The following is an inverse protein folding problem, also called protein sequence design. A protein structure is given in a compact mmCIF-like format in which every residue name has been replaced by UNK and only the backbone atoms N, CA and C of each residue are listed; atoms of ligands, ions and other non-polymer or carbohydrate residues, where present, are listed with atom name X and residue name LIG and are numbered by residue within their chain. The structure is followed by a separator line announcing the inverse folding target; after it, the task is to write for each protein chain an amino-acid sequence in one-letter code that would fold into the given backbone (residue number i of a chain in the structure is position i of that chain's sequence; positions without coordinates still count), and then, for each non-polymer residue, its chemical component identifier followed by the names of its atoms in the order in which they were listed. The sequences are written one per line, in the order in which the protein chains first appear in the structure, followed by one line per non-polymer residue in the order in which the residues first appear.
data_IF_855905042239
#
_entry.id   IF_855905042239
#
_cell.length_a   1.000
_cell.length_b   1.000
_cell.length_c   1.000
_cell.angle_alpha   90.00
_cell.angle_beta   90.00
_cell.angle_gamma   90.00
#
_symmetry.space_group_name_H-M   'P 1'
#
loop_
_entity.id
_entity.type
_entity.pdbx_description
1 polymer ?
#
# COMPACT_ATOMS: atom_id res chain seq x y z
N UNK A 1 20.79 -10.70 -20.84
CA UNK A 1 21.42 -10.01 -19.45
C UNK A 1 19.39 -9.87 -18.65
N UNK A 2 19.40 -10.15 -17.41
CA UNK A 2 18.74 -10.33 -16.42
C UNK A 2 18.19 -8.92 -15.88
N UNK A 3 17.14 -8.26 -16.09
CA UNK A 3 16.75 -7.11 -15.24
C UNK A 3 17.31 -7.08 -13.82
N UNK A 4 17.81 -6.08 -13.38
CA UNK A 4 18.18 -6.08 -11.46
C UNK A 4 16.70 -5.62 -10.96
N UNK A 5 16.68 -6.10 -9.30
CA UNK A 5 15.18 -5.89 -8.45
C UNK A 5 14.64 -4.41 -9.09
N UNK A 6 15.95 -3.13 -9.13
CA UNK A 6 15.37 -1.67 -9.03
C UNK A 6 14.65 -1.40 -10.64
N UNK A 7 15.30 -1.97 -11.76
CA UNK A 7 14.69 -1.78 -13.24
C UNK A 7 13.06 -2.54 -12.80
N UNK A 8 13.19 -3.99 -12.38
CA UNK A 8 11.67 -4.48 -12.47
C UNK A 8 10.84 -3.40 -11.85
N UNK A 9 11.36 -3.02 -10.61
CA UNK A 9 10.65 -2.06 -10.18
C UNK A 9 10.34 -0.87 -10.70
N UNK A 10 11.16 -0.33 -11.53
CA UNK A 10 10.85 0.81 -12.71
C UNK A 10 9.60 0.24 -13.41
N UNK A 11 9.99 -0.26 -14.09
CA UNK A 11 8.76 -1.44 -15.19
C UNK A 11 7.98 -1.43 -14.43
N UNK A 12 7.29 -1.94 -13.40
CA UNK A 12 6.32 -2.30 -12.79
C UNK A 12 5.43 -0.90 -12.67
N UNK A 13 6.61 0.10 -12.38
CA UNK A 13 5.67 1.61 -12.06
C UNK A 13 5.55 2.04 -13.36
N UNK A 14 5.88 1.82 -14.68
CA UNK A 14 5.22 2.30 -15.32
C UNK A 14 4.23 1.39 -16.28
N UNK A 15 3.85 0.07 -15.95
CA UNK A 15 2.59 -0.50 -15.89
C UNK A 15 1.68 -0.17 -15.26
N UNK A 16 2.13 0.16 -13.83
CA UNK A 16 1.31 0.78 -13.42
C UNK A 16 0.28 1.92 -13.37
N UNK A 17 1.18 2.84 -13.86
CA UNK A 17 0.66 4.37 -14.62
C UNK A 17 0.00 4.15 -16.25
N UNK A 18 -0.07 2.49 -16.55
CA UNK A 18 -1.10 2.39 -17.67
C UNK A 18 -1.78 1.85 -17.26
N UNK A 19 -1.93 1.11 -15.78
CA UNK A 19 -3.39 0.56 -15.56
C UNK A 19 -3.71 -0.71 -15.98
N UNK A 20 -1.94 -1.27 -15.98
CA UNK A 20 -1.93 -2.55 -16.21
C UNK A 20 -1.74 -3.55 -14.81
N UNK A 21 -2.38 -3.14 -14.16
CA UNK A 21 -2.39 -3.53 -12.49
C UNK A 21 -1.69 -5.11 -12.61
N UNK A 22 -2.51 -6.13 -13.27
CA UNK A 22 -1.78 -7.10 -12.86
C UNK A 22 -0.12 -8.01 -13.52
N UNK A 23 0.09 -7.07 -14.82
CA UNK A 23 1.53 -7.31 -15.20
C UNK A 23 2.47 -6.46 -14.18
N UNK A 24 2.35 -5.46 -13.44
CA UNK A 24 2.56 -4.38 -12.69
C UNK A 24 3.10 -5.54 -11.10
N UNK A 25 1.85 -6.28 -10.69
CA UNK A 25 1.65 -6.97 -9.62
C UNK A 25 3.35 -8.09 -10.23
N UNK A 26 2.74 -7.94 -11.18
CA UNK A 26 3.82 -9.25 -11.58
C UNK A 26 5.39 -9.06 -11.25
N UNK A 27 5.49 -7.87 -12.23
CA UNK A 27 6.92 -7.32 -12.22
C UNK A 27 7.00 -6.47 -11.02
N UNK A 28 6.44 -6.50 -9.84
CA UNK A 28 6.75 -6.24 -8.49
C UNK A 28 7.36 -7.44 -8.09
N UNK A 29 6.61 -8.50 -8.18
CA UNK A 29 6.71 -10.03 -7.39
C UNK A 29 8.38 -10.30 -8.17
N UNK A 30 8.44 -10.47 -9.50
CA UNK A 30 9.97 -10.57 -9.69
C UNK A 30 10.86 -9.64 -9.10
N UNK A 31 10.83 -8.16 -8.76
CA UNK A 31 11.83 -7.86 -7.86
C UNK A 31 11.60 -8.37 -6.93
N UNK A 32 10.43 -8.20 -6.28
CA UNK A 32 10.58 -9.39 -4.36
C UNK A 32 11.32 -10.50 -5.27
N UNK A 33 11.29 -11.55 -5.65
CA UNK A 33 12.26 -12.27 -5.91
C UNK A 33 13.85 -12.33 -6.05
N UNK A 34 14.31 -11.32 -6.90
CA UNK A 34 15.79 -10.61 -6.65
C UNK A 34 15.86 -10.20 -5.21
N UNK A 35 15.54 -9.42 -4.62
CA UNK A 35 15.13 -8.79 -3.54
C UNK A 35 14.23 -8.57 -2.55
N UNK A 36 14.28 -9.32 -1.44
CA UNK A 36 12.85 -9.68 -1.07
C UNK A 36 12.90 -8.68 0.36
N UNK A 37 14.02 -7.72 0.56
CA UNK A 37 14.12 -7.50 2.01
C UNK A 37 13.74 -5.80 1.54
N UNK A 38 13.05 -5.43 0.57
CA UNK A 38 12.59 -3.53 0.07
C UNK A 38 10.80 -3.68 0.65
N UNK A 39 10.81 -3.17 1.24
CA UNK A 39 9.28 -2.65 2.03
C UNK A 39 8.63 -2.21 0.43
N UNK A 40 9.12 -1.26 -0.25
CA UNK A 40 8.79 -0.73 -1.05
C UNK A 40 7.86 -1.18 -2.43
N UNK A 41 8.46 -2.27 -2.50
CA UNK A 41 7.97 -3.75 -3.31
C UNK A 41 6.80 -4.00 -2.95
N UNK A 42 6.79 -4.38 -1.91
CA UNK A 42 5.32 -5.07 -1.34
C UNK A 42 4.28 -4.08 -1.39
N UNK A 43 4.90 -2.71 -0.81
CA UNK A 43 3.47 -1.51 -0.91
C UNK A 43 3.04 -1.36 -2.18
N UNK A 44 4.13 -1.52 -2.94
CA UNK A 44 3.60 -0.92 -4.42
C UNK A 44 2.83 -2.49 -5.12
N UNK A 45 3.13 -3.51 -4.86
CA UNK A 45 2.09 -4.85 -5.42
C UNK A 45 0.97 -4.47 -4.53
N UNK A 46 0.82 -4.27 -2.94
CA UNK A 46 -0.58 -3.95 -2.48
C UNK A 46 -1.45 -2.88 -3.34
N UNK A 47 -0.68 -1.93 -3.77
CA UNK A 47 -1.64 -1.02 -4.51
C UNK A 47 -2.39 -1.62 -5.63
N UNK A 48 -1.25 -2.37 -6.58
CA UNK A 48 -1.93 -3.14 -7.64
C UNK A 48 -3.18 -4.13 -7.29
N UNK A 49 -2.92 -4.88 -6.00
CA UNK A 49 -3.93 -5.40 -5.11
C UNK A 49 -5.10 -5.45 -5.17
N UNK A 50 -4.88 -4.23 -4.30
CA UNK A 50 -6.36 -3.18 -4.11
C UNK A 50 -7.05 -2.39 -5.45
N UNK A 51 -6.40 -2.27 -6.36
CA UNK A 51 -7.02 -1.52 -7.51
C UNK A 51 -7.61 -2.93 -8.41
N UNK A 52 -6.94 -4.33 -8.42
CA UNK A 52 -7.58 -5.32 -8.50
C UNK A 52 -8.68 -5.92 -7.62
N UNK A 53 -9.44 -5.08 -6.46
CA UNK A 53 -9.98 -5.74 -5.69
C UNK A 53 -9.69 -7.46 -4.89
N UNK A 54 -8.10 -7.70 -5.07
CA UNK A 54 -7.43 -8.30 -4.05
C UNK A 54 -7.30 -8.54 -3.10
N UNK A 55 -8.13 -8.11 -2.24
CA UNK A 55 -8.14 -7.47 -0.74
C UNK A 55 -7.01 -8.23 0.15
N UNK A 56 -7.14 -9.48 0.42
CA UNK A 56 -6.19 -10.81 1.37
C UNK A 56 -5.14 -10.32 0.69
N UNK A 57 -4.54 -10.29 -0.70
CA UNK A 57 -3.31 -10.33 -0.94
C UNK A 57 -2.71 -9.04 -0.61
N UNK A 58 -3.57 -8.07 -1.14
CA UNK A 58 -3.18 -6.75 -0.48
C UNK A 58 -2.93 -6.01 1.21
N UNK A 59 -3.60 -7.15 1.28
CA UNK A 59 -3.59 -7.04 3.26
C UNK A 59 -2.08 -7.72 3.66
N UNK A 60 -1.87 -9.03 2.81
CA UNK A 60 -0.31 -9.79 3.15
C UNK A 60 0.97 -8.96 2.84
N UNK A 61 0.73 -8.06 1.61
CA UNK A 61 1.79 -7.25 1.09
C UNK A 61 1.86 -6.26 2.41
N UNK A 62 0.78 -5.78 2.54
CA UNK A 62 1.11 -4.47 3.40
C UNK A 62 1.57 -5.68 4.80
N UNK A 63 1.53 -6.27 5.16
CA UNK A 63 1.88 -6.45 6.86
C UNK A 63 3.51 -7.24 6.43
N UNK A 64 3.95 -7.70 4.67
CA UNK A 64 5.41 -8.15 4.66
C UNK A 64 5.81 -6.80 5.00
N UNK A 65 5.35 -5.59 4.40
CA UNK A 65 6.35 -4.39 3.99
C UNK A 65 6.07 -3.40 5.57
N UNK A 66 5.59 -3.32 6.39
CA UNK A 66 5.65 -3.53 7.68
C UNK A 66 6.62 -3.90 8.52
N UNK A 67 6.43 -5.66 8.17
CA UNK A 67 7.69 -6.07 8.89
C UNK A 67 9.01 -6.14 8.72
N UNK A 68 9.21 -5.16 7.38
CA UNK A 68 10.36 -4.31 6.69
C UNK A 68 10.85 -2.81 6.92
N UNK A 69 9.92 -2.40 6.91
CA UNK A 69 10.11 -1.05 7.38
C UNK A 69 8.59 -0.61 8.30
N UNK A 70 8.87 -0.66 10.05
CA UNK A 70 7.60 -0.69 10.98
C UNK A 70 6.87 1.45 10.55
N UNK A 71 7.69 1.89 9.90
CA UNK A 71 7.96 3.51 9.79
C UNK A 71 7.16 3.57 8.29
N UNK A 72 6.91 2.70 7.91
CA UNK A 72 6.10 2.99 6.33
C UNK A 72 4.78 3.89 6.44
N UNK A 73 4.90 4.97 5.99
CA UNK A 73 3.55 5.72 5.82
C UNK A 73 2.47 4.95 4.87
N UNK A 74 3.39 4.80 4.07
CA UNK A 74 2.26 4.04 2.57
C UNK A 74 1.67 2.47 2.98
N UNK A 75 2.52 1.64 3.72
CA UNK A 75 2.39 0.66 4.40
C UNK A 75 1.30 0.66 5.02
N UNK A 76 1.21 1.89 6.23
CA UNK A 76 0.00 2.05 6.89
C UNK A 76 -1.99 2.14 6.18
N UNK A 77 -1.11 3.18 5.05
CA UNK A 77 -2.12 3.45 4.36
C UNK A 77 -2.97 2.64 3.65
N UNK A 78 -1.91 1.96 3.05
CA UNK A 78 -2.93 1.07 2.14
C UNK A 78 -3.45 -0.05 3.03
N UNK A 79 -3.17 -0.37 4.07
CA UNK A 79 -3.30 -1.97 5.14
C UNK A 79 -4.88 -1.29 5.19
N UNK A 80 -5.08 0.49 6.12
CA UNK A 80 -6.11 1.15 6.22
C UNK A 80 -7.09 0.64 5.04
N UNK A 81 -7.09 1.88 4.23
CA UNK A 81 -7.76 1.48 2.88
C UNK A 81 -8.24 -0.02 2.53
N UNK A 82 -7.38 -0.60 2.36
CA UNK A 82 -7.83 -2.35 2.55
C UNK A 82 -8.56 -2.80 3.43
N UNK A 83 -8.35 -1.82 4.76
CA UNK A 83 -9.68 -2.35 5.93
C UNK A 83 -10.71 -2.12 5.66
N UNK A 84 -10.46 -0.40 5.10
CA UNK A 84 -11.79 0.01 4.81
C UNK A 84 -12.40 -0.66 4.14
N UNK A 85 -12.20 -1.32 2.85
CA UNK A 85 -12.97 -1.71 2.04
C UNK A 85 -13.83 -3.11 2.41
N UNK A 86 -12.74 -3.77 3.60
CA UNK A 86 -13.35 -5.04 4.19
C UNK A 86 -14.22 -4.74 4.78
N UNK A 87 -14.57 -2.94 5.30
CA UNK A 87 -15.44 -3.03 5.95
C UNK A 87 -15.31 -3.21 7.91
N UNK A 88 -13.53 -3.46 7.85
CA UNK A 88 -13.38 -3.46 9.21
C UNK A 88 -12.42 -2.02 9.85
N UNK A 89 -13.74 -1.40 9.81
CA UNK A 89 -13.63 -0.20 10.25
C UNK A 89 -12.47 0.72 11.53
N UNK A 90 -12.89 -0.06 12.68
CA UNK A 90 -12.44 0.11 13.92
C UNK A 90 -10.33 0.22 12.99
N UNK A 91 -10.01 -0.51 12.55
CA UNK A 91 -8.85 -0.73 12.54
C UNK A 91 -7.97 -0.06 11.09
N UNK A 92 -9.11 -0.03 10.24
CA UNK A 92 -8.75 1.05 9.04
C UNK A 92 -8.86 2.33 9.75
N UNK A 93 -8.94 2.80 10.67
CA UNK A 93 -9.32 3.83 11.26
C UNK A 93 -8.09 3.92 12.01
N UNK A 94 -7.46 3.33 12.83
CA UNK A 94 -6.07 3.06 13.50
C UNK A 94 -5.39 3.59 13.09
N UNK A 95 -4.96 2.57 11.31
CA UNK A 95 -3.76 2.41 10.67
C UNK A 95 -3.70 3.49 9.47
N UNK A 96 -5.10 4.16 9.36
CA UNK A 96 -4.97 5.89 9.06
C UNK A 96 -4.82 6.20 9.81
N UNK A 97 -5.18 6.62 10.82
CA UNK A 97 -4.53 7.46 11.89
C UNK A 97 -2.85 7.39 12.23
N UNK A 98 -2.22 6.51 12.42
CA UNK A 98 -0.76 6.14 12.16
C UNK A 98 0.10 6.58 11.19
N UNK A 99 -0.52 6.51 9.85
CA UNK A 99 -0.24 7.01 8.68
C UNK A 99 -0.04 8.33 9.09
N UNK A 100 -1.29 8.80 9.30
CA UNK A 100 -0.98 10.36 9.08
C UNK A 100 -0.04 11.27 9.80
N UNK A 101 0.15 10.16 11.33
CA UNK A 101 1.44 10.43 12.51
C UNK A 101 2.45 10.56 12.35
N UNK A 102 2.81 9.48 11.11
CA UNK A 102 3.90 9.25 10.59
C UNK A 102 4.33 9.79 9.24
N UNK A 103 3.21 10.40 8.75
CA UNK A 103 3.65 11.77 7.52
C UNK A 103 4.12 12.82 8.52
N UNK A 104 3.35 13.04 9.37
CA UNK A 104 3.98 14.16 10.01
C UNK A 104 5.15 13.95 10.48
N UNK A 105 5.51 12.94 11.35
CA UNK A 105 7.05 13.18 11.72
C UNK A 105 7.81 12.42 11.04
N UNK A 106 7.97 12.46 9.60
CA UNK A 106 8.74 12.03 8.65
C UNK A 106 8.49 13.94 7.71
N UNK A 107 8.19 14.39 8.02
CA UNK A 107 7.42 15.37 7.31
C UNK A 107 7.26 15.17 5.55
N UNK A 108 6.52 14.55 5.83
CA UNK A 108 5.67 14.04 4.15
C UNK A 108 4.55 14.78 3.55
N UNK A 109 4.56 14.83 2.40
CA UNK A 109 3.20 16.02 2.13
C UNK A 109 2.53 15.11 1.10
N UNK A 110 1.31 14.34 2.09
CA UNK A 110 0.28 13.87 0.62
C UNK A 110 -0.72 14.77 0.24
N UNK A 111 -0.85 15.57 0.85
CA UNK A 111 -1.78 16.48 0.72
C UNK A 111 -2.87 16.26 1.28
N UNK A 112 -4.23 16.07 0.76
CA UNK A 112 -5.60 15.75 1.80
C UNK A 112 -5.46 14.58 1.84
N UNK A 113 -4.94 13.50 1.23
CA UNK A 113 -4.96 12.39 1.14
C UNK A 113 -5.66 11.37 2.53
N UNK A 114 -4.97 11.64 2.75
CA UNK A 114 -4.99 10.42 4.53
C UNK A 114 -6.23 11.16 5.61
N UNK A 115 -5.89 12.78 5.52
CA UNK A 115 -7.19 13.53 6.28
C UNK A 115 -8.33 13.12 5.37
N UNK A 116 -8.58 13.20 3.81
CA UNK A 116 -9.63 12.51 3.78
C UNK A 116 -10.12 11.02 4.00
N UNK A 117 -8.95 10.29 3.76
CA UNK A 117 -9.55 8.95 4.35
C UNK A 117 -10.32 9.06 5.04
N UNK A 118 -9.65 9.23 6.30
CA UNK A 118 -9.87 9.14 7.80
C UNK A 118 -11.13 9.47 8.00
N UNK A 119 -11.66 11.04 7.42
CA UNK A 119 -13.25 11.41 7.30
C UNK A 119 -14.30 10.10 6.84
N UNK A 120 -14.01 9.55 5.98
CA UNK A 120 -14.80 8.81 5.13
C UNK A 120 -14.80 7.32 5.87
N UNK A 121 -13.44 7.09 6.28
CA UNK A 121 -13.67 5.83 7.57
C UNK A 121 -14.65 5.74 8.55
N UNK A 122 -13.99 7.26 8.95
CA UNK A 122 -15.39 7.23 10.25
C UNK A 122 -16.50 7.65 10.02
N UNK A 123 -17.15 8.36 8.95
CA UNK A 123 -18.65 8.39 8.68
C UNK A 123 -18.77 7.05 7.92
N UNK A 124 -18.50 6.22 7.68
CA UNK A 124 -18.77 4.79 7.20
C UNK A 124 -18.72 3.99 8.11
N UNK A 125 -18.32 4.02 9.40
CA UNK A 125 -18.38 3.33 10.60
C UNK A 125 -19.69 3.86 11.00
N UNK A 126 -19.66 5.56 11.58
CA UNK A 126 -20.92 5.80 11.81
C UNK A 126 -22.40 5.58 11.45
N UNK A 127 -22.08 5.59 9.93
CA UNK A 127 -23.30 5.05 9.24
C UNK A 127 -23.45 3.16 9.12
N UNK A 128 -22.48 2.66 9.94
CA UNK A 128 -22.64 1.05 9.76
C UNK A 128 -23.75 0.47 10.74
#
# INVERSE_FOLDING_TARGET
KSPSAQELKEQGNRLFVGRKYPEAAACYGRAITRNPLVAVYYTNRALCYLKMQQHEQALADCRRALELDGQSVKAHFFLGQCQLEMESYDEAIANLQRAYSLAKEQRLNFGDDIPSALRIAKKKRWNS
#
